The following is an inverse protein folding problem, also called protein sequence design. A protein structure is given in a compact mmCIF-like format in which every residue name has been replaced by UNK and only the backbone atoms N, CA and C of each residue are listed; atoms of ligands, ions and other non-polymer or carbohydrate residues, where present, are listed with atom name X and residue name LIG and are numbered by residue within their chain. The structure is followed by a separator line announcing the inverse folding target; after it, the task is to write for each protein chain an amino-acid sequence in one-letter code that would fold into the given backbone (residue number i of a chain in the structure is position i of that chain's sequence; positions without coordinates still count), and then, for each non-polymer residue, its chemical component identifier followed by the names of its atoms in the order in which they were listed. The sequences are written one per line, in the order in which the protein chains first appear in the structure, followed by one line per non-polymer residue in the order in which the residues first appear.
data_IF_962498697647
#
_entry.id   IF_962498697647
#
_cell.length_a   1.000
_cell.length_b   1.000
_cell.length_c   1.000
_cell.angle_alpha   90.00
_cell.angle_beta   90.00
_cell.angle_gamma   90.00
#
_symmetry.space_group_name_H-M   'P 1'
#
loop_
_entity.id
_entity.type
_entity.pdbx_description
1 polymer ?
#
# COMPACT_ATOMS: atom_id res chain seq x y z
N UNK A 1 -9.82 -13.08 10.97
CA UNK A 1 -8.52 -12.47 10.16
C UNK A 1 -8.62 -13.40 8.60
N UNK A 2 -8.26 -12.14 8.19
CA UNK A 2 -8.08 -12.42 6.63
C UNK A 2 -7.25 -11.61 6.23
N UNK A 3 -5.87 -12.57 5.52
CA UNK A 3 -4.95 -11.95 4.82
C UNK A 3 -5.16 -12.27 3.84
N UNK A 4 -6.19 -12.43 2.71
CA UNK A 4 -6.09 -12.16 1.37
C UNK A 4 -6.63 -10.96 0.04
N UNK A 5 -6.24 -10.18 -0.99
CA UNK A 5 -6.43 -9.20 -1.58
C UNK A 5 -7.56 -9.86 -2.51
N UNK A 6 -8.41 -10.54 -2.74
CA UNK A 6 -9.36 -11.42 -3.50
C UNK A 6 -10.27 -11.11 -3.30
N UNK A 7 -10.79 -9.64 -2.35
CA UNK A 7 -12.26 -9.45 -2.09
C UNK A 7 -12.53 -7.89 -2.99
N UNK A 8 -13.25 -7.96 -3.64
CA UNK A 8 -14.17 -7.18 -5.05
C UNK A 8 -14.98 -6.15 -3.56
N UNK A 9 -15.68 -5.28 -3.61
CA UNK A 9 -16.85 -4.46 -3.59
C UNK A 9 -18.07 -5.26 -3.29
N UNK A 10 -17.85 -6.67 -4.14
CA UNK A 10 -19.45 -7.44 -3.91
C UNK A 10 -19.48 -8.53 -3.05
N UNK A 11 -18.17 -8.76 -2.70
CA UNK A 11 -17.81 -9.25 -1.31
C UNK A 11 -17.36 -9.15 0.23
N UNK A 12 -17.14 -7.53 0.17
CA UNK A 12 -16.74 -7.10 1.22
C UNK A 12 -18.37 -6.30 1.48
N UNK A 13 -19.36 -6.36 0.78
CA UNK A 13 -20.48 -5.84 0.92
C UNK A 13 -21.30 -6.75 1.72
N UNK A 14 -21.39 -8.23 1.23
CA UNK A 14 -22.19 -9.42 1.86
C UNK A 14 -21.33 -9.50 2.55
N UNK A 15 -19.99 -9.46 3.01
CA UNK A 15 -19.75 -9.87 4.51
C UNK A 15 -19.81 -8.57 5.34
N UNK A 16 -20.30 -8.00 4.76
CA UNK A 16 -20.32 -6.62 6.05
C UNK A 16 -21.79 -7.01 6.08
N UNK A 17 -22.60 -7.35 5.18
CA UNK A 17 -24.20 -7.63 5.85
C UNK A 17 -23.83 -8.96 6.87
N UNK A 18 -23.34 -10.08 6.33
CA UNK A 18 -23.24 -11.38 6.93
C UNK A 18 -22.67 -10.64 8.94
N UNK A 19 -21.91 -9.81 9.04
CA UNK A 19 -21.15 -9.10 10.37
C UNK A 19 -22.15 -8.07 10.92
N UNK A 20 -22.62 -7.82 10.38
CA UNK A 20 -24.01 -6.83 10.57
C UNK A 20 -25.14 -7.57 11.52
N UNK A 21 -25.38 -8.91 11.03
CA UNK A 21 -26.42 -9.91 11.82
C UNK A 21 -25.93 -10.80 12.91
N UNK A 22 -24.40 -10.56 13.19
CA UNK A 22 -23.27 -11.07 14.23
C UNK A 22 -23.40 -10.16 14.84
N UNK A 23 -23.28 -9.03 15.88
CA UNK A 23 -23.34 -8.31 15.99
C UNK A 23 -21.31 -8.54 17.69
N UNK A 24 -21.32 -9.35 17.71
CA UNK A 24 -20.64 -9.76 18.59
C UNK A 24 -18.88 -10.33 17.94
N UNK A 25 -19.33 -10.83 16.40
CA UNK A 25 -18.45 -11.02 15.33
C UNK A 25 -17.18 -9.81 15.38
N UNK A 26 -16.09 -10.20 15.84
CA UNK A 26 -14.71 -9.13 14.67
C UNK A 26 -14.26 -9.94 12.96
N UNK A 27 -14.61 -9.36 12.54
CA UNK A 27 -13.41 -9.74 11.24
C UNK A 27 -12.99 -8.32 10.54
N UNK A 28 -11.29 -9.05 10.35
CA UNK A 28 -10.56 -8.19 10.09
C UNK A 28 -10.02 -8.84 8.71
N UNK A 29 -10.30 -7.54 7.87
CA UNK A 29 -9.74 -7.80 6.32
C UNK A 29 -8.05 -6.98 6.39
N UNK A 30 -7.17 -7.78 6.14
CA UNK A 30 -5.65 -6.90 6.04
C UNK A 30 -4.56 -7.50 4.78
N UNK A 31 -4.91 -6.79 3.66
CA UNK A 31 -4.22 -7.20 2.24
C UNK A 31 -2.29 -7.21 2.75
N UNK A 32 -1.94 -6.64 3.80
CA UNK A 32 -0.78 -6.83 4.35
C UNK A 32 -0.92 -6.41 6.20
N UNK A 33 -0.37 -7.59 6.57
CA UNK A 33 0.66 -8.27 7.59
C UNK A 33 1.81 -7.35 8.14
N UNK A 34 2.56 -6.86 7.21
CA UNK A 34 4.03 -6.37 7.59
C UNK A 34 3.83 -5.15 8.33
N UNK A 35 3.75 -4.70 9.40
CA UNK A 35 3.78 -3.58 10.32
C UNK A 35 4.63 -2.47 9.49
N UNK A 36 6.02 -2.74 9.06
CA UNK A 36 6.86 -1.52 8.41
C UNK A 36 6.18 -1.44 6.94
N UNK A 37 5.10 -2.43 6.03
CA UNK A 37 4.95 -1.82 5.12
C UNK A 37 3.40 -0.84 5.36
N UNK A 38 2.76 -1.24 6.35
CA UNK A 38 1.77 -0.63 6.51
C UNK A 38 2.10 1.32 7.42
N UNK A 39 3.28 0.98 8.48
CA UNK A 39 3.61 2.62 8.28
C UNK A 39 4.22 3.63 7.16
N UNK A 40 4.81 2.29 6.28
CA UNK A 40 5.72 2.98 5.18
C UNK A 40 4.20 3.82 4.37
N UNK A 41 2.96 2.91 4.03
CA UNK A 41 2.06 3.66 3.42
C UNK A 41 1.48 5.00 4.22
N UNK A 42 1.38 4.78 4.96
CA UNK A 42 1.01 5.65 6.51
C UNK A 42 1.89 7.41 5.94
N UNK A 43 3.39 6.94 5.92
CA UNK A 43 4.37 8.03 6.06
C UNK A 43 4.41 8.62 4.49
N UNK A 44 4.20 7.83 3.87
CA UNK A 44 4.59 8.18 2.58
C UNK A 44 2.71 8.89 2.11
N UNK A 45 1.68 8.81 2.56
CA UNK A 45 0.55 9.34 2.54
C UNK A 45 0.82 11.07 2.85
N UNK A 46 1.70 10.79 3.97
CA UNK A 46 1.60 12.10 4.79
C UNK A 46 2.74 12.85 4.08
N UNK A 47 3.85 12.08 3.76
CA UNK A 47 5.12 13.40 3.24
C UNK A 47 4.09 13.39 1.75
N UNK A 48 3.35 12.61 1.45
CA UNK A 48 2.80 13.11 -0.34
C UNK A 48 2.07 14.49 -0.23
N UNK A 49 1.70 15.18 0.90
CA UNK A 49 1.09 16.72 0.78
C UNK A 49 1.99 17.73 1.28
N UNK A 50 3.17 17.23 0.96
CA UNK A 50 4.69 18.62 0.81
C UNK A 50 5.37 18.39 0.13
N UNK A 51 5.58 17.39 -0.63
CA UNK A 51 6.36 17.02 -2.25
C UNK A 51 5.70 17.34 -3.21
N UNK A 52 6.49 17.79 -4.22
CA UNK A 52 6.35 18.31 -5.35
C UNK A 52 6.04 16.88 -6.42
N UNK A 53 6.93 16.07 -6.38
CA UNK A 53 7.42 14.81 -6.79
C UNK A 53 7.38 13.72 -5.97
N UNK A 54 6.76 12.46 -6.82
CA UNK A 54 6.79 11.20 -6.09
C UNK A 54 6.77 10.04 -7.26
N UNK A 55 7.76 9.24 -6.60
CA UNK A 55 7.71 8.10 -7.76
C UNK A 55 7.38 6.48 -6.63
N UNK A 56 7.34 5.53 -7.06
CA UNK A 56 7.32 4.25 -6.71
C UNK A 56 8.07 3.10 -6.97
N UNK A 57 9.12 2.41 -6.53
CA UNK A 57 9.95 1.31 -6.97
C UNK A 57 9.40 -0.16 -6.10
N UNK A 58 8.61 -0.47 -6.52
CA UNK A 58 8.50 -2.08 -5.94
C UNK A 58 9.42 -3.33 -6.65
N UNK A 59 9.73 -4.38 -5.70
CA UNK A 59 10.95 -5.26 -6.39
C UNK A 59 10.30 -6.46 -5.76
N UNK A 60 10.24 -7.36 -6.36
CA UNK A 60 9.72 -8.63 -6.09
C UNK A 60 10.69 -10.16 -6.91
N UNK A 61 10.68 -11.07 -6.36
CA UNK A 61 10.76 -12.52 -6.79
C UNK A 61 10.14 -12.39 -8.30
N UNK A 62 11.11 -13.25 -9.34
CA UNK A 62 10.00 -13.10 -10.24
C UNK A 62 8.87 -14.04 -10.59
N UNK A 63 8.66 -15.02 -9.88
CA UNK A 63 7.29 -15.61 -9.77
C UNK A 63 5.95 -15.26 -9.14
N UNK A 64 6.22 -13.64 -9.19
CA UNK A 64 4.66 -12.76 -8.54
C UNK A 64 4.42 -12.04 -9.61
N UNK A 65 2.83 -12.94 -9.97
CA UNK A 65 2.00 -12.68 -10.90
C UNK A 65 1.10 -11.59 -11.41
N UNK A 66 1.28 -10.72 -10.29
CA UNK A 66 0.64 -9.15 -10.48
C UNK A 66 1.87 -8.17 -10.43
N UNK A 67 1.16 -6.91 -11.06
CA UNK A 67 2.43 -5.82 -11.23
C UNK A 67 1.70 -4.46 -11.95
N UNK A 68 1.56 -3.95 -10.82
CA UNK A 68 2.15 -3.22 -9.64
C UNK A 68 1.79 -4.11 -8.72
N UNK A 69 2.90 -4.45 -7.55
CA UNK A 69 2.07 -5.16 -6.39
C UNK A 69 1.04 -4.78 -5.69
N UNK A 70 -0.09 -5.07 -5.17
CA UNK A 70 -1.37 -4.56 -4.88
C UNK A 70 -0.50 -3.46 -3.40
N UNK A 71 0.43 -3.54 -2.79
CA UNK A 71 0.86 -2.52 -1.63
C UNK A 71 1.18 -1.14 -2.26
N UNK A 72 2.18 -1.81 -3.63
CA UNK A 72 2.31 -0.26 -4.24
C UNK A 72 1.33 0.25 -4.71
N UNK A 73 0.14 -0.24 -5.67
CA UNK A 73 -0.90 0.42 -6.05
C UNK A 73 -1.62 0.60 -4.66
N UNK A 74 -1.56 -0.17 -3.60
CA UNK A 74 -2.51 1.08 -2.86
C UNK A 74 -1.51 2.41 -1.89
N UNK A 75 -0.87 1.98 -1.96
CA UNK A 75 0.37 3.27 -1.50
C UNK A 75 -0.04 4.36 -2.31
N UNK A 76 0.04 4.11 -3.83
CA UNK A 76 -0.10 5.01 -4.81
C UNK A 76 -1.62 5.59 -4.48
N UNK A 77 -2.74 4.94 -4.54
CA UNK A 77 -4.19 5.48 -4.04
C UNK A 77 -4.23 6.44 -2.73
N UNK A 78 -3.26 6.00 -1.60
CA UNK A 78 -3.31 6.91 -0.31
C UNK A 78 -2.81 8.51 -0.90
N UNK A 79 -1.36 8.06 -1.23
CA UNK A 79 -0.65 9.60 -1.76
C UNK A 79 -1.24 10.46 -2.94
N UNK A 80 -2.52 9.41 -3.65
CA UNK A 80 -3.18 10.26 -4.09
C UNK A 80 -4.30 11.18 -4.22
N UNK A 81 -4.73 10.76 -2.71
CA UNK A 81 -5.79 11.23 -1.95
C UNK A 81 -5.24 12.14 -1.10
N UNK A 82 -4.08 12.28 -0.51
CA UNK A 82 -3.53 12.54 0.28
C UNK A 82 -3.28 14.35 -0.31
N UNK A 83 -2.63 14.44 -1.90
CA UNK A 83 -2.44 15.20 -2.65
C UNK A 83 -3.32 15.70 -3.20
N UNK A 84 -4.63 15.46 -3.19
CA UNK A 84 -5.99 15.81 -3.53
C UNK A 84 -6.42 16.29 -2.19
N UNK A 85 -6.45 16.23 -1.09
CA UNK A 85 -6.74 16.96 -0.23
C UNK A 85 -5.88 18.01 0.32
N UNK A 86 -4.94 17.70 0.04
CA UNK A 86 -3.85 19.02 -0.11
C UNK A 86 -3.69 19.90 -0.88
N UNK A 87 -4.57 20.06 -2.03
CA UNK A 87 -4.79 20.90 -3.13
C UNK A 87 -3.13 20.99 -4.05
N UNK A 88 -2.67 20.37 -4.25
CA UNK A 88 -0.96 20.00 -4.86
C UNK A 88 -1.21 19.92 -5.90
N UNK A 89 -0.57 20.66 -6.74
CA UNK A 89 -0.25 20.51 -7.95
C UNK A 89 -0.05 19.54 -9.06
N UNK A 90 -0.11 18.90 -9.82
CA UNK A 90 0.06 17.96 -11.04
C UNK A 90 2.18 17.63 -10.89
N UNK A 91 2.36 16.95 -10.66
CA UNK A 91 3.89 16.60 -10.31
C UNK A 91 4.37 17.24 -11.91
N UNK A 92 5.40 17.99 -12.10
CA UNK A 92 6.51 18.14 -13.13
C UNK A 92 7.08 16.66 -13.61
N UNK A 93 6.59 17.05 -15.07
CA UNK A 93 7.11 15.90 -16.14
C UNK A 93 7.43 16.71 -17.35
N UNK A 94 9.09 16.79 -17.92
CA UNK A 94 9.03 17.59 -19.09
C UNK A 94 9.31 16.17 -20.06
N UNK A 95 8.88 14.73 -19.97
CA UNK A 95 9.16 13.97 -20.77
C UNK A 95 8.23 13.70 -22.11
N UNK A 96 9.22 14.27 -22.97
CA UNK A 96 8.36 14.41 -24.53
C UNK A 96 9.01 13.11 -25.34
N UNK A 97 9.99 12.31 -25.15
CA UNK A 97 10.11 10.92 -25.89
C UNK A 97 10.55 10.12 -24.77
N UNK A 98 9.70 8.86 -24.68
CA UNK A 98 9.65 7.66 -23.94
C UNK A 98 9.43 6.87 -24.77
N UNK A 99 10.51 5.58 -24.66
CA UNK A 99 9.66 4.18 -24.45
C UNK A 99 8.09 3.84 -23.73
N UNK A 100 7.74 2.71 -24.12
CA UNK A 100 6.53 2.29 -23.75
C UNK A 100 7.18 1.65 -22.40
N UNK A 101 6.40 1.69 -21.12
CA UNK A 101 6.67 1.72 -19.86
C UNK A 101 8.05 2.19 -19.16
N UNK A 102 8.53 3.53 -19.97
CA UNK A 102 10.19 3.83 -18.84
C UNK A 102 9.58 4.49 -18.18
N UNK A 103 8.51 5.16 -17.97
CA UNK A 103 7.97 6.00 -16.88
C UNK A 103 7.04 5.59 -15.72
N UNK A 104 7.44 4.01 -15.87
CA UNK A 104 6.45 3.35 -15.05
C UNK A 104 4.98 3.16 -15.40
N UNK A 105 4.09 2.12 -14.28
CA UNK A 105 2.51 2.41 -14.62
C UNK A 105 1.92 3.73 -14.13
N UNK A 106 0.85 3.90 -13.65
CA UNK A 106 0.18 5.10 -13.22
C UNK A 106 -0.72 4.39 -12.25
N UNK A 107 -0.91 4.92 -10.81
CA UNK A 107 -1.77 4.55 -10.11
C UNK A 107 -2.44 5.63 -9.64
N UNK A 108 -3.49 7.04 -10.15
CA UNK A 108 -3.91 8.08 -9.66
C UNK A 108 -2.84 9.07 -10.84
N UNK A 109 -2.03 10.07 -9.81
CA UNK A 109 -1.01 10.60 -10.92
C UNK A 109 0.34 10.13 -9.99
N UNK A 110 0.58 8.84 -9.60
CA UNK A 110 1.75 8.56 -8.60
C UNK A 110 2.40 7.54 -10.04
N UNK A 111 3.31 7.58 -10.72
CA UNK A 111 4.47 6.52 -11.17
C UNK A 111 4.99 5.21 -10.64
N UNK A 112 4.56 4.38 -10.46
CA UNK A 112 4.99 3.14 -9.98
C UNK A 112 5.93 2.27 -11.33
N UNK A 113 7.38 1.97 -10.65
CA UNK A 113 8.06 1.07 -11.39
C UNK A 113 8.05 -0.31 -10.79
N UNK A 114 7.88 -1.54 -11.23
CA UNK A 114 7.94 -3.06 -10.96
C UNK A 114 9.35 -3.92 -11.43
N UNK A 115 10.02 -4.10 -10.28
CA UNK A 115 11.45 -5.05 -10.87
C UNK A 115 11.07 -6.21 -10.25
N UNK A 116 11.45 -7.25 -10.68
CA UNK A 116 11.43 -8.58 -11.11
C UNK A 116 12.80 -9.39 -11.44
N UNK A 117 13.09 -10.09 -9.87
CA UNK A 117 15.09 -10.29 -10.07
C UNK A 117 14.99 -11.57 -9.29
N UNK A 118 15.59 -12.71 -9.51
CA UNK A 118 15.92 -13.23 -8.27
C UNK A 118 16.35 -13.10 -6.61
N UNK A 119 16.11 -13.79 -5.61
CA UNK A 119 16.92 -13.22 -4.50
C UNK A 119 16.08 -12.21 -3.97
N UNK A 120 15.37 -11.14 -4.35
CA UNK A 120 14.14 -10.39 -3.96
C UNK A 120 13.27 -11.25 -3.09
N UNK A 121 12.55 -10.90 -2.25
CA UNK A 121 11.56 -11.32 -1.62
C UNK A 121 10.35 -9.75 -1.67
N UNK A 122 9.97 -9.17 -1.25
CA UNK A 122 9.33 -8.38 -1.09
C UNK A 122 9.54 -6.34 -0.67
N UNK A 123 9.53 -5.52 -1.84
CA UNK A 123 10.45 -4.30 -1.39
C UNK A 123 9.71 -3.06 -2.02
N UNK A 124 9.65 -1.73 -1.35
CA UNK A 124 9.24 -1.10 -1.50
C UNK A 124 10.00 0.43 -1.46
N UNK A 125 9.94 1.21 -1.94
CA UNK A 125 10.77 2.17 -2.11
C UNK A 125 9.64 3.41 -2.59
N UNK A 126 9.77 4.68 -1.77
CA UNK A 126 8.85 5.65 -2.34
C UNK A 126 9.65 6.93 -2.34
N UNK A 127 10.40 7.24 -3.20
CA UNK A 127 11.51 8.57 -3.94
C UNK A 127 10.38 9.98 -3.70
N UNK A 128 10.46 10.65 -2.83
CA UNK A 128 10.08 12.18 -3.30
C UNK A 128 11.09 13.11 -3.58
N UNK A 129 10.65 14.14 -4.05
CA UNK A 129 11.58 14.98 -4.51
C UNK A 129 10.63 16.41 -4.36
N UNK A 130 11.61 17.39 -3.47
CA UNK A 130 11.34 18.75 -3.52
C UNK A 130 12.92 19.65 -3.75
N UNK A 131 12.42 21.12 -4.05
CA UNK A 131 13.60 22.05 -3.97
C UNK A 131 14.37 21.45 -3.40
N UNK A 132 15.87 21.25 -3.57
CA UNK A 132 16.74 21.28 -2.72
C UNK A 132 17.14 19.85 -2.46
N UNK A 133 16.23 19.12 -2.16
CA UNK A 133 15.96 17.64 -1.09
C UNK A 133 15.40 16.45 -1.81
N UNK A 134 15.64 15.40 -1.20
CA UNK A 134 14.49 14.29 -1.65
C UNK A 134 14.80 13.71 -0.24
N UNK A 135 13.48 12.62 -0.49
CA UNK A 135 13.26 11.97 1.16
C UNK A 135 12.55 10.54 0.05
N UNK A 136 13.35 9.58 0.91
CA UNK A 136 12.88 8.21 0.57
C UNK A 136 12.63 7.42 1.71
N UNK A 137 11.13 6.57 1.21
CA UNK A 137 11.41 6.07 2.48
C UNK A 137 11.03 4.41 1.61
N UNK A 138 11.91 3.53 2.69
CA UNK A 138 11.70 2.38 2.16
C UNK A 138 11.63 1.07 3.31
N UNK A 139 10.73 0.34 2.57
CA UNK A 139 10.45 -1.42 3.39
C UNK A 139 10.91 -2.52 2.67
N UNK A 140 11.39 -3.50 3.70
CA UNK A 140 12.05 -4.47 3.09
C UNK A 140 11.14 -5.46 3.86
N UNK A 141 11.03 -6.57 3.26
CA UNK A 141 10.08 -7.72 4.02
C UNK A 141 11.76 -8.99 3.14
N UNK A 142 12.62 -9.53 3.80
CA UNK A 142 13.69 -9.97 3.98
C UNK A 142 12.75 -11.73 4.36
N UNK A 143 11.72 -11.70 5.04
CA UNK A 143 11.21 -13.18 5.33
C UNK A 143 9.41 -13.56 5.71
N UNK A 144 8.92 -14.17 5.42
CA UNK A 144 7.32 -14.17 5.59
C UNK A 144 7.28 -14.39 7.20
N UNK A 145 8.46 -14.39 8.11
CA UNK A 145 8.30 -14.23 9.83
C UNK A 145 7.62 -13.01 10.05
N UNK A 146 8.14 -12.02 8.77
CA UNK A 146 7.95 -10.50 9.12
C UNK A 146 6.78 -10.08 9.17
N UNK A 147 5.65 -10.79 8.54
CA UNK A 147 4.11 -10.86 9.11
C UNK A 147 3.62 -11.29 9.98
N UNK A 148 4.31 -12.42 10.58
CA UNK A 148 3.73 -12.74 12.23
C UNK A 148 3.47 -12.15 13.23
N UNK A 149 4.05 -10.67 13.39
CA UNK A 149 3.87 -9.60 14.44
C UNK A 149 2.22 -8.76 14.05
N UNK A 150 2.40 -8.21 13.04
CA UNK A 150 0.87 -7.72 12.50
C UNK A 150 0.13 -8.76 12.20
N UNK A 151 0.23 -10.02 12.39
CA UNK A 151 -1.06 -11.36 12.07
C UNK A 151 -1.54 -11.42 13.61
N UNK A 152 -0.89 -11.32 14.57
CA UNK A 152 -0.68 -11.36 16.01
C UNK A 152 -1.29 -9.65 16.88
N UNK A 153 -1.07 -8.73 16.29
CA UNK A 153 -1.93 -7.81 16.36
C UNK A 153 -3.14 -7.98 16.25
N UNK A 154 -3.44 -7.96 14.67
CA UNK A 154 -4.96 -8.56 13.79
C UNK A 154 -6.03 -9.28 14.72
N UNK A 155 -5.02 -10.48 15.39
CA UNK A 155 -5.85 -11.32 15.96
C UNK A 155 -6.22 -11.01 17.52
N UNK A 156 -5.12 -10.08 17.93
CA UNK A 156 -5.54 -9.77 19.53
C UNK A 156 -6.36 -8.96 19.47
N UNK A 157 -6.25 -8.14 18.68
CA UNK A 157 -7.40 -6.51 18.44
C UNK A 157 -8.84 -6.91 17.99
N UNK A 158 -8.80 -7.70 16.99
CA UNK A 158 -9.98 -8.22 16.47
C UNK A 158 -11.15 -8.71 17.22
N UNK A 159 -11.09 -9.14 18.33
CA UNK A 159 -11.59 -9.72 20.02
C UNK A 159 -12.38 -9.10 20.75
N UNK A 160 -11.65 -7.71 20.78
CA UNK A 160 -12.22 -6.64 21.28
C UNK A 160 -13.21 -5.37 19.96
N UNK A 161 -13.07 -5.75 19.22
CA UNK A 161 -13.49 -4.71 17.66
C UNK A 161 -14.55 -5.34 17.25
N UNK A 162 -15.79 -5.77 17.54
CA UNK A 162 -16.88 -6.61 16.50
C UNK A 162 -17.13 -5.32 15.76
N UNK A 163 -17.48 -6.44 14.38
CA UNK A 163 -17.94 -5.32 12.84
C UNK A 163 -16.73 -6.12 12.22
N UNK A 164 -16.51 -4.88 10.81
CA UNK A 164 -16.03 -5.52 9.55
C UNK A 164 -14.73 -4.64 9.76
N UNK A 165 -13.26 -4.56 10.31
CA UNK A 165 -12.32 -3.90 9.56
C UNK A 165 -11.78 -4.00 8.76
N UNK A 166 -11.36 -3.03 7.74
CA UNK A 166 -10.44 -3.12 6.77
C UNK A 166 -9.47 -2.33 6.83
N UNK A 167 -7.98 -3.57 6.56
CA UNK A 167 -6.48 -2.71 6.77
C UNK A 167 -6.13 -2.72 8.37
N UNK A 168 -5.12 -3.21 8.35
CA UNK A 168 -4.26 -3.28 9.73
C UNK A 168 -3.82 -2.23 10.49
N UNK A 169 -3.54 -1.38 9.94
CA UNK A 169 -4.09 0.77 10.76
C UNK A 169 -4.53 1.30 11.20
N UNK A 170 -5.85 0.49 11.20
CA UNK A 170 -6.72 0.45 11.76
C UNK A 170 -7.08 -0.48 13.48
N UNK A 171 -5.15 -0.46 13.69
CA UNK A 171 -5.32 -1.50 14.83
C UNK A 171 -3.71 -1.00 15.75
N UNK A 172 -2.92 0.29 14.77
CA UNK A 172 -1.79 0.29 14.84
C UNK A 172 -1.84 2.33 16.41
#
# INVERSE_FOLDING_TARGET
VVGTTGFDDARVTKLKALVSANPKVGVLIAPNFAIGAVLMMEFAAKAARYFESAEIVEMHNPAKVDAPSGTAARTAELMTEARKESAMKPMPDATKQSLDGARGSKVGDIPIHSIRAQGLVAHQEVLFGGVGETLTIRHDSLDRAGFMPGVLLGIRSIVKNPGLTHGLDKFM
#
